data_IF_099717064830
#
_entry.id   IF_099717064830
#
_cell.length_a   1.000
_cell.length_b   1.000
_cell.length_c   1.000
_cell.angle_alpha   90.00
_cell.angle_beta   90.00
_cell.angle_gamma   90.00
#
_symmetry.space_group_name_H-M   'P 1'
#
loop_
_entity.id
_entity.type
_entity.pdbx_description
1 polymer ?
#
# COMPACT_ATOMS: atom_id res chain seq x y z
N UNK A 1 6.46 -20.95 5.04
CA UNK A 1 5.00 -20.26 4.45
C UNK A 1 4.01 -20.97 3.43
N UNK A 2 2.64 -21.09 3.64
CA UNK A 2 1.80 -21.80 3.04
C UNK A 2 2.17 -21.36 1.57
N UNK A 3 1.55 -22.51 0.85
CA UNK A 3 0.93 -22.25 -1.03
C UNK A 3 0.11 -21.20 -1.19
N UNK A 4 -0.21 -20.38 -0.61
CA UNK A 4 -1.17 -19.22 -0.23
C UNK A 4 -0.55 -18.17 -0.91
N UNK A 5 -1.15 -17.63 -2.40
CA UNK A 5 -0.35 -16.48 -2.98
C UNK A 5 -0.90 -15.30 -2.12
N UNK A 6 -2.28 -15.21 -1.42
CA UNK A 6 -2.37 -13.57 -0.55
C UNK A 6 -1.84 -13.82 0.53
N UNK A 7 -1.27 -14.72 1.59
CA UNK A 7 -0.52 -14.72 2.68
C UNK A 7 1.05 -13.91 2.27
N UNK A 8 1.32 -14.93 1.34
CA UNK A 8 2.46 -13.79 0.79
C UNK A 8 2.39 -12.26 0.04
N UNK A 9 1.54 -11.93 -0.26
CA UNK A 9 1.40 -10.78 -0.77
C UNK A 9 -0.07 -9.97 0.55
N UNK A 10 -0.10 -10.65 1.53
CA UNK A 10 -0.20 -9.56 2.71
C UNK A 10 1.00 -9.37 3.78
N UNK A 11 1.76 -10.37 3.65
CA UNK A 11 3.16 -10.22 4.57
C UNK A 11 3.89 -9.05 3.73
N UNK A 12 4.31 -9.40 2.48
CA UNK A 12 4.96 -8.42 1.69
C UNK A 12 4.35 -6.89 1.67
N UNK A 13 2.85 -6.64 1.42
CA UNK A 13 1.92 -5.71 1.76
C UNK A 13 2.49 -4.85 3.27
N UNK A 14 2.07 -5.69 4.24
CA UNK A 14 2.34 -5.20 5.71
C UNK A 14 4.01 -5.06 5.83
N UNK A 15 4.87 -5.46 5.54
CA UNK A 15 6.48 -5.15 5.54
C UNK A 15 6.42 -4.06 4.92
N UNK A 16 5.92 -3.50 3.87
CA UNK A 16 6.59 -2.75 2.57
C UNK A 16 6.11 -1.44 3.28
N UNK A 17 4.49 -1.49 3.22
CA UNK A 17 3.88 -0.57 3.96
C UNK A 17 4.30 0.44 4.77
N UNK A 18 4.73 -0.48 6.28
CA UNK A 18 4.99 -0.44 7.49
C UNK A 18 6.70 0.14 7.07
N UNK A 19 7.45 0.14 6.48
CA UNK A 19 8.34 0.63 5.84
C UNK A 19 8.54 2.25 5.27
N UNK A 20 7.63 2.55 4.63
CA UNK A 20 7.08 3.18 3.30
C UNK A 20 6.27 4.68 4.61
N UNK A 21 5.20 4.05 5.56
CA UNK A 21 4.71 4.93 6.48
C UNK A 21 5.89 5.59 7.63
N UNK A 22 6.87 4.82 8.04
CA UNK A 22 7.90 5.53 9.15
C UNK A 22 8.79 6.65 7.84
N UNK A 23 9.20 6.28 6.61
CA UNK A 23 9.69 7.34 6.10
C UNK A 23 9.01 7.99 5.68
N UNK A 24 7.74 8.40 5.43
CA UNK A 24 6.90 9.35 5.33
C UNK A 24 6.28 10.06 6.51
N UNK A 25 6.20 9.26 7.67
CA UNK A 25 6.00 10.00 8.90
C UNK A 25 6.39 11.46 9.27
N UNK A 26 7.50 11.55 9.24
CA UNK A 26 8.14 12.92 8.98
C UNK A 26 7.41 14.47 8.43
N UNK A 27 6.79 13.86 7.25
CA UNK A 27 6.16 14.82 6.48
C UNK A 27 5.09 15.18 7.07
N UNK A 28 3.98 15.11 8.03
CA UNK A 28 3.32 14.88 8.89
C UNK A 28 2.99 15.97 10.05
N UNK A 29 2.15 17.23 10.04
CA UNK A 29 2.52 18.11 11.07
C UNK A 29 2.50 17.25 12.79
N UNK A 30 3.34 17.22 13.70
CA UNK A 30 3.14 16.82 15.05
C UNK A 30 3.80 15.22 14.86
N UNK A 31 4.34 14.69 14.05
CA UNK A 31 4.84 13.02 13.87
C UNK A 31 6.17 13.19 14.20
N UNK A 32 6.99 14.27 13.93
CA UNK A 32 8.47 14.37 14.20
C UNK A 32 8.96 14.65 15.71
N UNK A 33 7.76 15.25 16.58
CA UNK A 33 7.60 16.04 17.93
C UNK A 33 7.12 15.09 19.18
N UNK A 34 6.02 14.06 18.20
CA UNK A 34 5.52 12.60 19.17
C UNK A 34 6.37 11.53 19.88
N UNK A 35 6.72 10.98 20.82
CA UNK A 35 7.03 10.20 21.48
C UNK A 35 6.50 8.85 20.07
N UNK A 36 8.22 8.55 19.53
CA UNK A 36 8.31 7.85 18.93
C UNK A 36 7.36 6.12 19.22
N UNK A 37 6.91 6.04 20.41
CA UNK A 37 6.00 4.84 20.22
C UNK A 37 4.67 5.19 19.74
N UNK A 38 4.06 6.76 20.00
CA UNK A 38 3.35 7.04 19.23
C UNK A 38 2.83 6.86 18.02
N UNK A 39 4.10 7.80 17.73
CA UNK A 39 4.73 7.40 15.68
C UNK A 39 4.20 6.19 15.52
N UNK A 40 5.01 5.06 15.71
CA UNK A 40 4.86 3.48 15.62
C UNK A 40 3.96 3.27 15.51
N UNK A 41 2.94 3.70 16.98
CA UNK A 41 1.54 2.80 16.49
C UNK A 41 0.38 3.59 15.88
N UNK A 42 1.10 4.38 15.36
CA UNK A 42 -0.27 5.61 14.06
C UNK A 42 0.34 4.61 13.26
N UNK A 43 1.65 4.98 12.49
CA UNK A 43 2.36 3.82 11.67
C UNK A 43 1.73 2.74 11.54
N UNK A 44 1.44 1.55 12.09
CA UNK A 44 1.42 0.48 12.47
C UNK A 44 -0.28 0.62 12.01
N UNK A 45 -1.08 1.80 12.50
CA UNK A 45 -2.67 1.58 12.46
C UNK A 45 -2.76 1.93 10.50
N UNK A 46 -1.91 2.88 10.20
CA UNK A 46 -1.83 3.26 8.93
C UNK A 46 -1.67 1.93 7.56
N UNK A 47 -0.18 1.47 8.48
CA UNK A 47 -0.04 0.35 8.09
C UNK A 47 -0.92 -0.81 7.40
N UNK A 48 -1.62 -1.26 8.58
CA UNK A 48 -2.81 -1.99 8.34
C UNK A 48 -4.04 -2.04 7.47
N UNK A 49 -4.16 -0.52 7.11
CA UNK A 49 -5.42 -0.35 6.51
C UNK A 49 -4.81 -0.07 5.48
N UNK A 50 -3.39 -0.02 4.81
CA UNK A 50 -3.25 -0.41 3.69
C UNK A 50 -2.62 -1.47 2.85
N UNK A 51 -2.58 -2.52 3.95
CA UNK A 51 -2.38 -3.74 3.81
C UNK A 51 -3.86 -4.08 3.88
N UNK A 52 -4.82 -4.03 4.63
CA UNK A 52 -6.37 -4.95 4.03
C UNK A 52 -6.60 -3.96 2.57
N UNK A 53 -6.69 -2.49 2.34
CA UNK A 53 -6.78 -2.15 0.82
C UNK A 53 -5.96 -2.67 -0.45
N UNK A 54 -4.99 -3.25 0.47
CA UNK A 54 -3.87 -4.18 -0.76
C UNK A 54 -4.53 -5.33 -1.00
N UNK A 55 -5.10 -6.16 0.11
CA UNK A 55 -5.30 -7.35 -0.13
C UNK A 55 -7.02 -7.05 -0.92
N UNK A 56 -8.06 -6.17 -0.97
CA UNK A 56 -9.21 -6.00 -1.65
C UNK A 56 -9.00 -5.74 -2.92
N UNK A 57 -7.43 -4.76 -3.22
CA UNK A 57 -7.43 -4.44 -4.59
C UNK A 57 -6.90 -5.89 -5.20
N UNK A 58 -6.30 -6.53 -4.56
CA UNK A 58 -5.67 -8.14 -5.02
C UNK A 58 -7.00 -8.67 -5.22
N UNK A 59 -7.69 -8.88 -4.17
CA UNK A 59 -8.99 -10.03 -4.55
C UNK A 59 -10.27 -9.78 -5.40
N UNK A 60 -10.08 -8.30 -5.92
CA UNK A 60 -11.14 -7.51 -6.85
C UNK A 60 -10.54 -8.04 -8.50
N UNK A 61 -9.04 -8.06 -8.25
CA UNK A 61 -8.37 -8.67 -9.63
C UNK A 61 -8.45 -10.12 -9.84
N UNK A 62 -8.10 -10.65 -8.47
CA UNK A 62 -8.24 -12.10 -8.85
C UNK A 62 -9.82 -12.76 -9.40
N UNK A 63 -11.06 -12.25 -8.59
CA UNK A 63 -12.45 -11.88 -9.34
C UNK A 63 -12.70 -11.45 -10.79
N UNK A 64 -12.11 -10.72 -11.06
CA UNK A 64 -11.93 -10.53 -12.59
C UNK A 64 -11.10 -10.79 -13.47
N UNK A 65 -9.81 -11.78 -12.87
CA UNK A 65 -9.12 -12.20 -14.00
C UNK A 65 -9.83 -14.00 -13.39
N UNK A 66 -10.16 -14.26 -12.80
CA UNK A 66 -11.08 -15.68 -11.89
C UNK A 66 -10.11 -16.75 -11.79
N UNK A 67 -8.64 -15.90 -11.51
CA UNK A 67 -7.44 -16.61 -11.18
C UNK A 67 -6.74 -16.05 -9.87
N UNK A 68 -6.62 -16.93 -8.66
CA UNK A 68 -5.90 -16.86 -7.88
C UNK A 68 -4.38 -16.24 -7.74
N UNK A 69 -3.66 -17.27 -8.51
CA UNK A 69 -2.90 -17.25 -9.18
C UNK A 69 -2.06 -15.99 -10.15
N UNK A 70 -3.25 -14.67 -10.43
CA UNK A 70 -2.95 -14.03 -11.38
C UNK A 70 -1.63 -12.75 -11.15
N UNK A 71 -0.80 -12.89 -9.50
CA UNK A 71 -0.23 -12.25 -9.28
C UNK A 71 1.28 -13.14 -9.96
N UNK A 72 1.70 -14.14 -10.24
CA UNK A 72 2.58 -15.03 -10.77
C UNK A 72 2.40 -14.59 -12.47
N UNK A 73 1.34 -15.07 -13.01
CA UNK A 73 1.33 -14.28 -14.27
C UNK A 73 0.83 -13.22 -14.62
N UNK A 74 1.24 -12.34 -13.71
CA UNK A 74 0.42 -10.66 -14.00
C UNK A 74 0.83 -10.07 -15.34
N UNK A 75 -0.42 -9.66 -16.12
CA UNK A 75 -0.25 -8.90 -17.23
C UNK A 75 -0.18 -7.55 -16.87
N UNK A 76 0.08 -6.30 -17.71
CA UNK A 76 0.19 -5.10 -17.34
C UNK A 76 -0.84 -4.89 -17.20
N UNK A 77 -1.50 -4.92 -18.20
CA UNK A 77 -3.69 -4.43 -17.53
C UNK A 77 -3.57 -4.80 -15.99
N UNK A 78 -3.36 -5.83 -15.60
CA UNK A 78 -4.07 -6.81 -14.36
C UNK A 78 -3.31 -5.94 -13.25
N UNK A 79 -1.71 -5.09 -13.46
CA UNK A 79 -1.04 -4.60 -12.68
C UNK A 79 -1.73 -3.09 -12.72
N UNK A 80 -2.14 -2.34 -14.01
CA UNK A 80 -2.75 -1.30 -13.86
C UNK A 80 -4.11 -1.17 -13.12
N UNK A 81 -4.55 -2.02 -13.33
CA UNK A 81 -6.10 -2.06 -12.39
C UNK A 81 -5.79 -2.31 -11.14
N UNK A 82 -4.98 -3.22 -10.58
CA UNK A 82 -4.31 -3.31 -8.97
C UNK A 82 -3.69 -2.03 -8.60
N UNK A 83 -3.14 -1.51 -9.27
CA UNK A 83 -2.83 0.05 -8.88
C UNK A 83 -3.63 0.49 -8.85
N UNK A 84 -4.52 1.02 -9.83
CA UNK A 84 -5.96 1.88 -10.49
C UNK A 84 -6.72 1.74 -8.83
N UNK A 85 -7.10 0.05 -8.53
CA UNK A 85 -7.50 0.42 -7.67
C UNK A 85 -7.39 0.99 -6.15
N UNK A 86 -6.13 0.85 -5.53
CA UNK A 86 -5.49 1.57 -4.39
C UNK A 86 -5.32 2.85 -4.36
N UNK A 87 -5.17 3.80 -5.66
CA UNK A 87 -4.83 4.94 -5.91
C UNK A 87 -6.05 5.77 -5.73
N UNK A 88 -7.38 4.63 -6.53
CA UNK A 88 -8.76 5.45 -6.31
C UNK A 88 -9.05 5.42 -4.90
N UNK A 89 -9.16 4.04 -3.96
CA UNK A 89 -9.22 4.44 -2.58
C UNK A 89 -8.72 5.28 -1.77
N UNK A 90 -7.09 5.94 -2.10
CA UNK A 90 -6.57 6.31 -1.15
C UNK A 90 -6.64 7.92 -1.46
N UNK A 91 -6.73 8.34 -2.83
CA UNK A 91 -6.82 9.36 -3.16
C UNK A 91 -8.68 9.63 -2.48
N UNK A 92 -9.87 8.69 -2.35
CA UNK A 92 -10.81 8.99 -1.95
C UNK A 92 -10.86 9.14 -0.40
N UNK A 93 -9.72 8.70 0.32
CA UNK A 93 -9.66 8.57 1.68
C UNK A 93 -9.28 9.85 2.03
N UNK A 94 -8.02 10.41 1.04
CA UNK A 94 -7.20 11.40 1.88
C UNK A 94 -8.05 13.09 1.41
N UNK A 95 -8.98 12.42 0.19
CA UNK A 95 -9.73 13.91 -0.18
C UNK A 95 -10.71 14.02 1.06
N UNK A 96 -11.70 13.00 1.15
CA UNK A 96 -11.91 13.12 3.13
C UNK A 96 -11.57 13.42 4.18
N UNK A 97 -10.10 12.83 4.50
CA UNK A 97 -9.45 13.58 5.57
C UNK A 97 -8.80 14.96 5.53
N UNK A 98 -8.92 15.56 4.47
CA UNK A 98 -8.09 16.90 4.21
C UNK A 98 -9.43 18.14 4.18
N UNK A 99 -10.72 17.15 4.04
CA UNK A 99 -12.44 17.85 4.43
C UNK A 99 -12.71 17.68 5.42
N UNK A 100 -12.10 17.17 6.64
CA UNK A 100 -12.59 17.21 8.17
C UNK A 100 -13.85 15.82 7.64
N UNK A 101 -14.36 15.50 7.12
CA UNK A 101 -15.16 14.14 6.59
C UNK A 101 -14.62 13.07 7.36
N UNK A 102 -13.32 12.83 7.71
CA UNK A 102 -13.42 11.59 7.96
C UNK A 102 -12.85 11.35 9.51
N UNK A 103 -12.99 10.47 10.45
CA UNK A 103 -12.36 10.62 11.78
C UNK A 103 -11.28 10.44 12.24
N UNK A 104 -10.34 10.61 11.29
CA UNK A 104 -9.15 10.82 11.63
C UNK A 104 -8.33 11.91 10.44
N UNK A 105 -8.72 13.46 10.65
CA UNK A 105 -7.91 14.09 9.93
C UNK A 105 -6.80 14.32 10.11
N UNK A 106 -5.55 14.49 9.51
CA UNK A 106 -3.57 14.91 9.60
C UNK A 106 -4.04 16.01 8.43
N UNK A 107 -3.17 16.69 8.99
CA UNK A 107 -2.22 17.65 8.67
C UNK A 107 -0.94 17.25 7.86
N UNK A 108 -0.75 17.54 6.54
CA UNK A 108 0.74 17.61 6.01
C UNK A 108 1.63 19.32 6.33
N UNK A 109 3.33 18.98 6.71
CA UNK A 109 3.81 19.76 6.94
C UNK A 109 4.06 20.65 5.25
N UNK A 110 4.10 21.89 5.43
CA UNK A 110 4.40 22.50 4.27
C UNK A 110 6.04 21.74 3.18
N UNK A 111 6.56 21.33 3.83
CA UNK A 111 7.70 20.46 3.01
C UNK A 111 6.91 19.08 2.07
N UNK A 112 5.75 18.77 2.31
CA UNK A 112 4.86 17.80 2.32
C UNK A 112 4.75 18.14 0.48
N UNK A 113 5.35 17.32 -0.57
CA UNK A 113 4.80 17.61 -1.67
C UNK A 113 3.37 17.19 -2.18
N UNK A 114 2.80 18.34 -2.89
CA UNK A 114 1.13 17.89 -3.07
C UNK A 114 1.08 17.63 -4.80
N UNK A 115 0.08 17.09 -4.96
CA UNK A 115 -0.21 16.71 -6.50
C UNK A 115 -0.34 18.35 -7.13
N UNK A 116 -0.10 19.05 -7.91
CA UNK A 116 -0.96 19.88 -8.19
C UNK A 116 -1.43 19.85 -8.81
N UNK A 117 -2.75 21.14 -7.87
CA UNK A 117 -4.63 21.87 -8.45
C UNK A 117 -5.16 20.67 -7.04
N UNK A 118 -4.86 19.85 -6.31
CA UNK A 118 -5.36 19.29 -5.09
C UNK A 118 -4.44 19.47 -3.83
N UNK A 119 -5.18 19.14 -2.90
CA UNK A 119 -4.99 19.39 -1.82
C UNK A 119 -4.24 17.19 -1.12
N UNK A 120 -3.95 16.40 -1.99
CA UNK A 120 -3.73 15.00 -1.85
C UNK A 120 -2.19 15.40 -1.59
N UNK A 121 -1.81 14.32 -0.81
CA UNK A 121 -0.16 14.21 -0.34
C UNK A 121 0.23 13.45 -1.65
N UNK A 122 1.46 13.77 -2.50
CA UNK A 122 2.36 12.65 -3.56
C UNK A 122 2.39 11.78 -3.20
N UNK A 123 3.14 11.67 -1.71
CA UNK A 123 3.53 10.50 -1.03
C UNK A 123 3.39 9.27 -1.36
N UNK A 124 2.03 9.47 -0.33
CA UNK A 124 0.60 8.29 -0.10
C UNK A 124 0.37 7.69 -1.54
N UNK A 125 0.66 8.60 -2.53
CA UNK A 125 0.01 8.50 -3.61
C UNK A 125 1.54 7.62 -5.12
N UNK A 126 2.21 8.32 -4.52
CA UNK A 126 3.37 7.12 -4.79
C UNK A 126 3.90 5.65 -4.10
N UNK A 127 3.52 5.53 -3.21
CA UNK A 127 2.79 4.15 -1.98
C UNK A 127 2.14 3.30 -2.98
N UNK A 128 1.20 3.55 -3.62
CA UNK A 128 0.24 2.99 -4.34
C UNK A 128 1.00 2.64 -6.31
N UNK A 129 1.82 3.50 -5.77
CA UNK A 129 2.81 3.08 -7.67
C UNK A 129 3.61 1.70 -7.10
N UNK A 130 4.48 2.51 -6.11
CA UNK A 130 5.81 1.71 -5.72
C UNK A 130 5.68 0.09 -5.04
N UNK A 131 4.55 0.36 -4.39
CA UNK A 131 5.03 -0.93 -3.47
C UNK A 131 3.62 -1.80 -3.86
N UNK A 132 2.78 -2.12 -4.43
CA UNK A 132 1.64 -2.98 -5.56
C UNK A 132 3.11 -3.67 -6.36
N UNK A 133 3.69 -3.00 -7.29
CA UNK A 133 5.40 -3.36 -8.11
C UNK A 133 6.12 -4.03 -7.20
N UNK A 134 7.06 -3.67 -6.31
CA UNK A 134 7.45 -4.48 -5.20
C UNK A 134 7.04 -5.94 -4.76
N UNK A 135 5.62 -5.65 -4.25
CA UNK A 135 5.05 -6.73 -3.71
C UNK A 135 5.01 -8.12 -4.92
N UNK A 136 3.97 -7.57 -6.11
CA UNK A 136 4.84 -8.42 -6.86
C UNK A 136 5.75 -9.06 -7.42
N UNK A 137 6.73 -8.41 -7.34
CA UNK A 137 7.91 -8.84 -7.64
C UNK A 137 9.00 -9.53 -6.86
N UNK A 138 8.40 -9.33 -5.41
CA UNK A 138 8.93 -10.28 -4.39
C UNK A 138 8.28 -11.41 -4.06
N UNK A 139 6.97 -11.62 -4.35
CA UNK A 139 6.47 -12.72 -4.56
C UNK A 139 6.40 -13.54 -5.75
N UNK A 140 6.66 -13.04 -7.03
CA UNK A 140 7.12 -13.39 -7.95
C UNK A 140 8.48 -14.16 -7.35
N UNK A 141 9.33 -13.57 -7.06
CA UNK A 141 10.68 -14.21 -6.96
C UNK A 141 11.06 -15.68 -5.72
N UNK A 142 9.91 -15.10 -4.58
CA UNK A 142 9.93 -16.17 -3.67
C UNK A 142 9.37 -17.62 -4.29
N UNK A 143 8.46 -17.38 -5.37
CA UNK A 143 7.99 -18.42 -5.81
C UNK A 143 8.56 -19.09 -6.63
N UNK A 144 9.00 -18.37 -7.43
CA UNK A 144 10.27 -19.24 -8.13
C UNK A 144 12.00 -19.86 -7.99
N UNK A 145 12.13 -19.11 -6.28
CA UNK A 145 13.09 -19.92 -5.75
C UNK A 145 12.42 -21.46 -5.26
N UNK A 146 11.53 -21.37 -4.83
CA UNK A 146 10.63 -22.74 -4.17
C UNK A 146 10.60 -23.96 -5.16
N UNK A 147 10.22 -23.42 -6.40
CA UNK A 147 10.30 -23.96 -7.56
C UNK A 147 11.27 -24.63 -8.27
N UNK A 148 12.54 -24.05 -7.86
CA UNK A 148 14.07 -24.45 -7.89
C UNK A 148 14.53 -25.19 -6.79
N UNK A 149 13.89 -24.95 -5.31
CA UNK A 149 14.58 -25.68 -4.60
C UNK A 149 13.94 -26.91 -4.63
N UNK A 150 12.74 -27.17 -5.48
CA UNK A 150 11.77 -28.31 -5.40
C UNK A 150 12.28 -29.56 -6.37
N UNK A 151 13.38 -28.88 -7.15
CA UNK A 151 14.18 -30.19 -8.50
C UNK A 151 15.38 -30.23 -8.15
#
# INVERSE_FOLDING_TARGET
MTDTPELNVAAFALLLNFAWEILQAPLFVGMAEMPHAQVTKACLQATVGDAVIMLLAYGVVAVVVRSRSWILASKGWQLSLFVAIGVSITAVIEWLATRGYWMASWNYLPTMPLVPGTDIGLVPLLQWIVLPLLTVWFVRRQLAHCAQAAN
#
